data_IF_289790002712
#
_entry.id   IF_289790002712
#
_cell.length_a   1.000
_cell.length_b   1.000
_cell.length_c   1.000
_cell.angle_alpha   90.00
_cell.angle_beta   90.00
_cell.angle_gamma   90.00
#
_symmetry.space_group_name_H-M   'P 1'
#
loop_
_entity.id
_entity.type
_entity.pdbx_description
1 polymer ?
#
# COMPACT_ATOMS: atom_id res chain seq x y z
N UNK A 1 -85.87 39.78 -51.46
CA UNK A 1 -85.55 39.49 -49.72
C UNK A 1 -83.60 39.33 -50.07
N UNK A 2 -82.78 39.35 -50.10
CA UNK A 2 -81.51 38.98 -50.54
C UNK A 2 -80.78 38.40 -48.31
N UNK A 3 -80.44 36.96 -48.89
CA UNK A 3 -80.13 37.12 -47.08
C UNK A 3 -78.36 37.01 -47.91
N UNK A 4 -77.67 37.79 -46.82
CA UNK A 4 -76.39 37.46 -46.99
C UNK A 4 -75.69 36.90 -45.62
N UNK A 5 -74.75 35.47 -46.19
CA UNK A 5 -74.17 34.59 -45.17
C UNK A 5 -72.87 35.31 -45.43
N UNK A 6 -72.10 35.61 -44.12
CA UNK A 6 -71.14 36.16 -43.82
C UNK A 6 -70.19 34.82 -43.60
N UNK A 7 -69.50 34.50 -44.40
CA UNK A 7 -68.79 33.22 -43.58
C UNK A 7 -67.53 33.96 -42.77
N UNK A 8 -67.18 33.54 -41.56
CA UNK A 8 -66.22 33.76 -40.71
C UNK A 8 -65.22 32.77 -40.95
N UNK A 9 -64.23 33.34 -41.45
CA UNK A 9 -62.82 32.16 -40.71
C UNK A 9 -61.81 32.40 -40.06
N UNK A 10 -62.76 31.35 -39.47
CA UNK A 10 -61.27 31.48 -37.94
C UNK A 10 -59.86 30.92 -37.98
N UNK A 11 -59.12 32.07 -38.26
CA UNK A 11 -57.62 31.67 -38.60
C UNK A 11 -56.95 30.86 -37.29
N UNK A 12 -56.49 29.61 -37.16
CA UNK A 12 -56.20 29.09 -35.56
C UNK A 12 -54.82 29.16 -35.99
N UNK A 13 -53.86 30.39 -34.84
CA UNK A 13 -52.71 30.31 -34.78
C UNK A 13 -52.08 29.66 -34.23
N UNK A 14 -51.56 28.19 -34.77
CA UNK A 14 -50.71 27.10 -34.73
C UNK A 14 -48.98 27.74 -33.90
N UNK A 15 -48.96 28.28 -32.46
CA UNK A 15 -47.67 28.61 -32.12
C UNK A 15 -47.13 27.35 -31.66
N UNK A 16 -45.63 27.00 -32.37
CA UNK A 16 -44.93 25.77 -32.08
C UNK A 16 -44.15 26.49 -30.79
N UNK A 17 -44.25 26.05 -29.58
CA UNK A 17 -43.42 26.43 -28.78
C UNK A 17 -42.40 25.66 -28.20
N UNK A 18 -41.53 26.46 -28.83
CA UNK A 18 -39.97 26.28 -29.32
C UNK A 18 -39.62 25.69 -28.04
N UNK A 19 -39.63 24.34 -27.23
CA UNK A 19 -38.64 24.22 -25.98
C UNK A 19 -37.16 24.25 -26.27
N UNK A 20 -36.36 25.40 -25.38
CA UNK A 20 -34.75 24.95 -25.14
C UNK A 20 -35.00 23.86 -25.14
N UNK A 21 -34.22 22.47 -25.34
CA UNK A 21 -33.08 21.31 -24.94
C UNK A 21 -32.20 21.27 -24.02
N UNK A 22 -32.64 22.06 -23.03
CA UNK A 22 -31.40 22.24 -21.80
C UNK A 22 -30.28 20.74 -21.58
N UNK A 23 -29.16 20.92 -22.37
CA UNK A 23 -28.72 19.80 -22.95
C UNK A 23 -27.97 19.80 -21.07
N UNK A 24 -28.29 19.31 -20.40
CA UNK A 24 -27.66 18.62 -19.20
C UNK A 24 -26.13 18.33 -19.64
N UNK A 25 -25.30 19.01 -19.25
CA UNK A 25 -24.04 19.13 -19.76
C UNK A 25 -23.44 17.81 -18.32
N UNK A 26 -23.29 16.67 -18.56
CA UNK A 26 -23.10 15.96 -17.50
C UNK A 26 -21.70 16.19 -16.85
N UNK A 27 -21.95 17.25 -15.51
CA UNK A 27 -20.35 17.36 -15.11
C UNK A 27 -19.64 15.88 -14.70
N UNK A 28 -18.52 15.82 -15.54
CA UNK A 28 -17.41 14.90 -15.23
C UNK A 28 -17.42 14.92 -13.89
N UNK A 29 -16.84 13.84 -13.29
CA UNK A 29 -16.47 13.81 -11.34
C UNK A 29 -15.33 13.36 -12.03
N UNK A 30 -14.10 14.15 -11.48
CA UNK A 30 -12.86 13.41 -11.24
C UNK A 30 -12.49 13.52 -9.77
N UNK A 31 -11.66 12.32 -9.69
CA UNK A 31 -11.04 12.22 -8.05
C UNK A 31 -9.38 12.16 -7.82
N UNK A 32 -8.64 12.68 -7.37
CA UNK A 32 -7.33 12.54 -7.30
C UNK A 32 -6.87 11.74 -6.00
N UNK A 33 -6.37 10.44 -5.85
CA UNK A 33 -5.52 9.83 -4.76
C UNK A 33 -4.26 10.00 -4.76
N UNK A 34 -3.54 10.03 -3.32
CA UNK A 34 -2.06 10.05 -3.13
C UNK A 34 -2.02 8.30 -2.72
N UNK A 35 -1.19 7.81 -3.72
CA UNK A 35 -1.06 6.64 -3.31
C UNK A 35 0.26 6.13 -2.37
N UNK A 36 1.26 7.48 -2.26
CA UNK A 36 1.91 7.01 -0.90
C UNK A 36 1.53 7.42 0.13
N UNK A 37 0.75 8.13 0.55
CA UNK A 37 -0.17 8.66 1.54
C UNK A 37 -0.99 7.62 1.76
N UNK A 38 -1.66 6.87 1.29
CA UNK A 38 -2.52 5.56 1.38
C UNK A 38 -1.85 4.63 2.00
N UNK A 39 -0.61 4.08 1.07
CA UNK A 39 0.28 3.06 1.76
C UNK A 39 0.83 3.75 3.26
N UNK A 40 0.94 4.82 3.53
CA UNK A 40 1.89 5.05 4.85
C UNK A 40 1.09 5.16 5.81
N UNK A 41 -0.56 5.98 5.59
CA UNK A 41 -1.50 5.95 6.77
C UNK A 41 -2.50 4.67 7.02
N UNK A 42 -2.27 4.01 6.24
CA UNK A 42 -2.91 2.78 6.10
C UNK A 42 -2.84 2.07 7.19
N UNK A 43 -4.06 1.52 8.35
CA UNK A 43 -3.48 0.83 9.81
C UNK A 43 -3.40 -0.50 9.21
N UNK A 44 -3.58 -1.23 7.90
CA UNK A 44 -3.27 -2.67 7.69
C UNK A 44 -1.75 -2.49 7.34
N UNK A 45 -0.91 -1.50 6.91
CA UNK A 45 0.52 -1.66 6.90
C UNK A 45 0.94 -1.25 8.16
N UNK A 46 0.73 -0.62 9.15
CA UNK A 46 1.00 -1.47 10.62
C UNK A 46 0.92 -2.35 10.95
N UNK A 47 0.20 -3.00 10.93
CA UNK A 47 -0.53 -4.52 11.31
C UNK A 47 0.68 -5.64 10.26
N UNK A 48 0.73 -5.44 8.95
CA UNK A 48 1.44 -6.37 8.44
C UNK A 48 2.98 -5.72 8.89
N UNK A 49 3.62 -5.00 9.51
CA UNK A 49 4.85 -4.75 10.02
C UNK A 49 5.02 -5.49 11.19
N UNK A 50 4.12 -4.79 11.90
CA UNK A 50 4.06 -6.10 13.36
C UNK A 50 3.75 -7.03 13.25
N UNK A 51 3.43 -7.76 11.83
CA UNK A 51 3.07 -9.48 11.81
C UNK A 51 4.85 -9.77 11.44
N UNK A 52 4.94 -9.03 10.75
CA UNK A 52 6.30 -9.67 9.63
C UNK A 52 7.60 -9.40 10.94
N UNK A 53 7.49 -8.16 11.93
CA UNK A 53 8.33 -8.67 13.12
C UNK A 53 8.33 -9.72 14.05
N UNK A 54 7.32 -9.99 14.23
CA UNK A 54 6.61 -10.98 14.68
C UNK A 54 7.10 -12.52 14.10
N UNK A 55 7.11 -12.55 13.18
CA UNK A 55 7.14 -13.98 12.51
C UNK A 55 8.82 -14.07 12.30
N UNK A 56 9.94 -13.09 11.96
CA UNK A 56 10.83 -13.03 12.12
C UNK A 56 11.74 -12.58 13.66
N UNK A 57 11.08 -13.06 14.48
CA UNK A 57 11.89 -12.28 16.18
C UNK A 57 12.47 -13.58 16.61
N UNK A 58 11.98 -14.96 16.26
CA UNK A 58 12.77 -16.21 16.59
C UNK A 58 13.80 -16.35 15.81
N UNK A 59 14.17 -16.16 14.89
CA UNK A 59 15.18 -16.22 13.84
C UNK A 59 16.17 -14.74 14.29
N UNK A 60 15.98 -13.73 14.65
CA UNK A 60 16.74 -12.73 14.97
C UNK A 60 17.15 -13.08 16.31
N UNK A 61 16.66 -13.84 17.21
CA UNK A 61 17.00 -14.17 18.73
C UNK A 61 17.93 -15.35 18.57
N UNK A 62 18.27 -16.51 17.65
CA UNK A 62 18.81 -17.63 17.05
C UNK A 62 20.12 -16.85 16.81
N UNK A 63 20.44 -15.84 15.52
CA UNK A 63 21.22 -15.40 15.12
C UNK A 63 22.05 -14.29 16.07
N UNK A 64 21.23 -13.67 17.11
CA UNK A 64 21.78 -12.47 18.18
C UNK A 64 22.74 -13.81 19.57
N UNK A 65 21.89 -15.26 19.60
CA UNK A 65 22.42 -15.94 20.49
C UNK A 65 23.71 -17.12 19.52
N UNK A 66 23.75 -17.29 18.43
CA UNK A 66 24.85 -17.51 17.71
C UNK A 66 26.14 -16.34 18.02
N UNK A 67 25.88 -15.02 17.77
CA UNK A 67 26.28 -14.30 17.89
C UNK A 67 27.06 -14.14 18.92
N UNK A 68 26.37 -14.18 20.08
CA UNK A 68 26.77 -14.14 21.53
C UNK A 68 27.96 -15.18 22.01
N UNK A 69 27.48 -16.37 21.17
CA UNK A 69 28.31 -17.17 21.61
C UNK A 69 29.86 -17.39 20.72
N UNK A 70 29.29 -16.77 19.44
CA UNK A 70 31.23 -16.72 18.85
C UNK A 70 31.75 -15.41 19.50
N UNK A 71 31.44 -14.59 20.44
CA UNK A 71 32.13 -13.61 21.07
C UNK A 71 32.79 -13.85 22.28
N UNK A 72 31.98 -14.86 22.94
CA UNK A 72 32.25 -15.94 23.81
C UNK A 72 33.49 -16.89 23.66
N UNK A 73 33.60 -17.25 22.59
CA UNK A 73 34.32 -18.47 22.47
C UNK A 73 35.91 -17.70 21.96
N UNK A 74 35.78 -16.58 21.29
CA UNK A 74 37.04 -15.67 21.25
C UNK A 74 37.36 -15.22 21.79
N UNK A 75 37.08 -14.29 23.80
CA UNK A 75 36.88 -14.30 24.34
C UNK A 75 38.21 -15.02 25.14
N UNK A 76 37.46 -16.54 25.35
CA UNK A 76 37.88 -17.78 25.92
C UNK A 76 39.22 -18.10 24.99
N UNK A 77 39.28 -17.93 23.62
CA UNK A 77 40.30 -18.68 23.26
C UNK A 77 41.52 -17.33 23.68
N UNK A 78 41.30 -16.17 23.15
CA UNK A 78 41.94 -14.98 23.66
C UNK A 78 42.61 -15.17 24.84
N UNK A 79 41.57 -15.60 26.39
CA UNK A 79 42.60 -15.76 27.46
C UNK A 79 43.00 -16.98 27.75
N UNK A 80 43.14 -17.83 27.18
CA UNK A 80 43.30 -19.28 27.43
C UNK A 80 44.50 -19.80 26.31
N UNK A 81 44.74 -18.76 24.88
CA UNK A 81 45.84 -19.16 23.94
C UNK A 81 47.53 -19.31 24.28
N UNK A 82 47.65 -18.71 25.56
CA UNK A 82 49.03 -18.62 25.85
C UNK A 82 49.73 -20.09 26.79
N UNK A 83 48.13 -21.04 27.64
CA UNK A 83 48.62 -21.99 28.28
C UNK A 83 47.57 -23.23 28.07
N UNK A 84 46.94 -23.49 26.22
CA UNK A 84 46.18 -23.92 25.80
C UNK A 84 47.17 -24.85 24.91
N UNK A 85 47.05 -26.49 24.57
CA UNK A 85 47.88 -27.18 23.28
C UNK A 85 47.90 -26.50 22.17
N UNK A 86 48.62 -26.55 21.31
CA UNK A 86 48.72 -25.74 20.08
C UNK A 86 47.21 -26.45 18.95
N UNK A 87 47.28 -27.38 19.64
CA UNK A 87 46.17 -28.56 18.76
C UNK A 87 44.88 -28.08 19.09
N UNK A 88 44.85 -27.93 20.46
CA UNK A 88 42.97 -27.60 20.94
C UNK A 88 43.02 -26.13 20.59
N UNK A 89 44.19 -24.87 20.49
CA UNK A 89 44.06 -23.55 19.61
C UNK A 89 43.76 -23.81 18.71
N UNK A 90 44.37 -24.63 17.85
CA UNK A 90 43.55 -24.60 16.43
C UNK A 90 42.47 -25.00 16.01
N UNK A 91 42.13 -25.73 17.00
CA UNK A 91 40.36 -26.66 16.84
C UNK A 91 39.77 -25.67 16.92
N UNK A 92 39.27 -24.95 17.99
CA UNK A 92 38.82 -23.69 18.61
C UNK A 92 38.72 -22.57 17.90
N UNK A 93 39.99 -22.19 17.00
CA UNK A 93 40.00 -21.10 15.92
C UNK A 93 39.17 -21.67 14.52
N UNK A 94 39.27 -22.99 14.53
CA UNK A 94 37.86 -23.53 13.10
C UNK A 94 37.06 -23.46 13.37
N UNK A 95 36.56 -24.07 14.87
CA UNK A 95 34.88 -24.10 15.03
C UNK A 95 34.87 -22.37 15.17
N UNK A 96 35.27 -21.44 15.91
CA UNK A 96 34.94 -19.96 15.59
C UNK A 96 34.85 -19.45 14.24
N UNK A 97 35.83 -19.51 13.50
CA UNK A 97 35.60 -19.10 12.15
C UNK A 97 34.30 -20.30 11.45
N UNK A 98 33.82 -21.59 11.61
CA UNK A 98 32.73 -22.11 11.18
C UNK A 98 31.82 -21.69 11.38
N UNK A 99 31.64 -21.17 12.62
CA UNK A 99 30.45 -20.39 13.40
C UNK A 99 30.51 -18.96 12.51
N UNK A 100 31.25 -18.29 12.65
CA UNK A 100 30.91 -17.18 11.87
C UNK A 100 30.41 -17.06 10.37
N UNK A 101 31.54 -18.09 9.64
CA UNK A 101 30.42 -18.38 8.33
C UNK A 101 29.27 -18.82 8.10
N UNK A 102 28.44 -19.61 9.25
CA UNK A 102 27.44 -19.86 9.56
C UNK A 102 26.41 -18.80 9.72
N UNK A 103 27.02 -17.67 10.70
CA UNK A 103 25.95 -16.27 10.98
C UNK A 103 25.90 -15.77 10.11
N UNK A 104 26.81 -15.25 9.41
CA UNK A 104 27.24 -14.41 8.25
C UNK A 104 26.46 -14.79 6.80
N UNK A 105 26.05 -16.56 6.81
CA UNK A 105 24.62 -16.84 5.83
C UNK A 105 23.72 -16.80 6.56
N UNK A 106 23.46 -16.90 7.59
CA UNK A 106 22.33 -16.93 8.13
C UNK A 106 21.58 -15.46 8.27
N UNK A 107 22.41 -15.28 8.48
CA UNK A 107 22.03 -13.57 8.74
C UNK A 107 21.75 -12.73 6.93
N UNK A 108 22.47 -13.33 5.63
CA UNK A 108 21.83 -13.09 4.80
C UNK A 108 20.68 -13.86 4.39
N UNK A 109 20.69 -14.97 4.46
CA UNK A 109 19.36 -15.42 4.24
C UNK A 109 17.82 -15.24 5.25
N UNK A 110 18.24 -14.54 6.13
CA UNK A 110 17.54 -13.89 7.51
C UNK A 110 17.11 -12.46 6.53
N UNK A 111 18.28 -11.80 6.01
CA UNK A 111 17.48 -10.29 4.95
C UNK A 111 16.74 -10.58 3.93
N UNK A 112 17.38 -11.80 3.31
CA UNK A 112 16.70 -11.75 2.06
C UNK A 112 15.10 -12.28 2.19
N UNK A 113 15.10 -13.14 3.19
CA UNK A 113 13.02 -13.74 3.40
C UNK A 113 12.38 -12.26 3.86
N UNK A 114 13.58 -11.73 4.79
CA UNK A 114 12.30 -10.55 5.46
C UNK A 114 12.16 -9.86 4.33
N UNK A 115 13.13 -9.49 3.45
CA UNK A 115 12.85 -8.13 2.12
C UNK A 115 11.82 -8.57 1.38
N UNK A 116 11.69 -10.50 1.04
CA UNK A 116 10.75 -10.97 -0.07
C UNK A 116 9.40 -10.75 0.65
N UNK A 117 9.44 -11.01 1.73
CA UNK A 117 8.21 -11.15 3.01
C UNK A 117 7.62 -9.50 2.82
N UNK A 118 8.13 -8.61 3.06
CA UNK A 118 7.75 -7.33 2.93
C UNK A 118 7.59 -7.26 1.93
N UNK A 119 8.19 -7.20 0.47
CA UNK A 119 7.41 -7.04 -0.55
C UNK A 119 6.10 -7.39 -1.00
N UNK A 120 6.37 -8.86 -0.25
CA UNK A 120 4.96 -9.46 -0.35
C UNK A 120 3.59 -8.54 0.30
N UNK A 121 3.78 -8.74 1.40
CA UNK A 121 3.15 -7.44 1.87
C UNK A 121 2.33 -6.36 1.78
N UNK A 122 3.25 -5.55 1.33
CA UNK A 122 3.29 -4.41 0.43
C UNK A 122 2.48 -4.19 -1.07
N UNK A 123 2.66 -5.55 -1.56
CA UNK A 123 1.64 -5.72 -2.64
C UNK A 123 0.50 -6.21 -2.49
N UNK A 124 0.20 -6.98 -1.47
CA UNK A 124 -1.05 -7.01 -0.66
C UNK A 124 -2.00 -5.07 -0.60
N UNK A 125 -0.97 -4.76 0.06
CA UNK A 125 -1.95 -3.42 0.71
C UNK A 125 -1.91 -2.34 -0.53
N UNK A 126 -1.35 -2.76 -1.93
CA UNK A 126 -1.39 -1.76 -3.27
C UNK A 126 -2.40 -2.52 -3.60
N UNK A 127 -2.92 -3.81 -3.79
CA UNK A 127 -3.76 -4.43 -4.34
C UNK A 127 -5.25 -4.51 -3.26
N UNK A 128 -4.87 -3.96 -2.14
CA UNK A 128 -6.15 -3.59 -1.15
C UNK A 128 -6.68 -2.05 -1.47
N UNK A 129 -5.76 -1.35 -1.43
CA UNK A 129 -5.73 0.10 -1.40
C UNK A 129 -6.66 0.19 -3.05
N UNK A 130 -6.08 -0.19 -3.99
CA UNK A 130 -6.71 -0.13 -5.09
C UNK A 130 -7.99 -0.40 -5.53
N UNK A 131 -8.04 -1.83 -4.63
CA UNK A 131 -9.67 -2.37 -4.66
C UNK A 131 -10.18 -1.17 -4.03
N UNK A 132 -10.48 -0.52 -2.82
CA UNK A 132 -10.93 0.15 -1.91
C UNK A 132 -10.99 1.68 -2.89
N UNK A 133 -10.29 2.38 -4.07
CA UNK A 133 -10.03 3.04 -4.75
C UNK A 133 -11.35 3.06 -5.52
N UNK A 134 -11.45 1.98 -6.14
CA UNK A 134 -12.16 1.38 -7.30
C UNK A 134 -13.96 1.40 -6.81
N UNK A 135 -13.75 0.58 -5.61
CA UNK A 135 -15.11 0.73 -5.13
C UNK A 135 -15.93 1.80 -4.37
N UNK A 136 -14.92 2.66 -4.14
CA UNK A 136 -15.23 4.15 -3.35
C UNK A 136 -15.49 5.00 -4.67
N UNK A 137 -14.92 4.93 -5.42
CA UNK A 137 -15.21 5.51 -7.01
C UNK A 137 -16.55 5.33 -8.13
N UNK A 138 -17.04 4.15 -7.62
CA UNK A 138 -18.30 3.18 -8.73
C UNK A 138 -19.07 4.36 -7.68
N UNK A 139 -19.41 3.93 -5.94
CA UNK A 139 -20.36 4.03 -4.98
C UNK A 139 -20.71 5.73 -5.43
N UNK A 140 -19.69 6.28 -5.40
CA UNK A 140 -19.93 8.03 -5.32
C UNK A 140 -19.99 8.75 -6.53
N UNK A 141 -19.61 7.72 -7.68
CA UNK A 141 -19.76 8.09 -8.97
C UNK A 141 -18.98 8.90 -9.75
N UNK A 142 -17.91 8.66 -9.32
CA UNK A 142 -16.61 9.13 -9.95
C UNK A 142 -16.41 8.43 -11.37
N UNK A 143 -16.00 9.83 -12.72
CA UNK A 143 -15.92 9.26 -13.99
C UNK A 143 -14.64 8.91 -14.11
N UNK A 144 -13.32 8.95 -13.21
CA UNK A 144 -11.85 8.93 -13.23
C UNK A 144 -11.18 9.66 -11.82
N UNK A 145 -10.71 8.52 -11.77
CA UNK A 145 -9.60 8.25 -10.61
C UNK A 145 -8.09 8.38 -10.86
N UNK A 146 -7.39 9.39 -10.56
CA UNK A 146 -5.88 9.68 -11.09
C UNK A 146 -4.77 9.51 -9.93
N UNK A 147 -3.65 8.73 -10.04
CA UNK A 147 -2.95 8.94 -9.13
C UNK A 147 -1.47 9.63 -8.99
N UNK A 148 -1.84 10.24 -9.97
CA UNK A 148 -0.68 11.42 -10.39
C UNK A 148 -0.93 12.98 -11.70
N UNK A 149 -0.79 13.73 -10.85
CA UNK A 149 -0.50 14.86 -11.11
C UNK A 149 0.29 15.98 -10.85
N UNK A 150 0.48 17.30 -11.37
CA UNK A 150 1.46 18.15 -11.59
C UNK A 150 0.79 19.26 -10.35
N UNK A 151 -0.79 19.52 -10.41
CA UNK A 151 -1.39 20.15 -8.69
C UNK A 151 -3.03 19.56 -9.17
N UNK A 152 -2.99 19.62 -7.95
CA UNK A 152 -4.47 19.04 -7.03
C UNK A 152 -4.91 20.09 -6.80
N UNK A 153 -6.21 20.20 -6.32
CA UNK A 153 -7.35 21.33 -5.50
C UNK A 153 -7.79 20.29 -4.58
N UNK A 154 -7.71 20.73 -3.15
CA UNK A 154 -8.89 20.13 -2.38
C UNK A 154 -10.14 19.51 -2.67
N UNK A 155 -10.45 20.04 -3.62
CA UNK A 155 -11.97 19.62 -4.23
C UNK A 155 -12.03 18.42 -4.83
N UNK A 156 -10.85 18.04 -5.41
CA UNK A 156 -10.79 16.99 -6.13
C UNK A 156 -9.90 15.75 -5.38
N UNK A 157 -9.36 16.17 -4.30
CA UNK A 157 -8.43 15.05 -3.45
C UNK A 157 -9.69 14.35 -2.36
N UNK A 158 -9.61 12.79 -3.44
CA UNK A 158 -10.40 12.04 -1.92
C UNK A 158 -9.65 11.00 -1.72
N UNK A 159 -7.98 11.44 -1.05
CA UNK A 159 -7.40 10.98 -0.29
C UNK A 159 -7.97 9.85 0.87
N UNK A 160 -8.04 11.74 1.71
CA UNK A 160 -8.86 10.97 3.27
C UNK A 160 -10.17 10.51 3.29
N UNK A 161 -10.71 9.97 2.25
CA UNK A 161 -12.08 9.71 1.93
C UNK A 161 -11.59 8.05 1.74
N UNK A 162 -10.41 7.89 1.26
CA UNK A 162 -10.19 6.16 0.99
C UNK A 162 -9.37 5.87 2.13
N UNK A 163 -8.87 6.87 3.01
CA UNK A 163 -8.60 6.06 4.66
C UNK A 163 -9.38 5.93 5.40
N UNK A 164 -10.71 6.49 5.32
CA UNK A 164 -11.86 6.66 6.17
C UNK A 164 -12.21 5.26 6.38
N UNK A 165 -12.32 4.69 4.78
CA UNK A 165 -12.52 3.53 4.42
C UNK A 165 -11.86 2.05 4.57
N UNK A 166 -10.03 2.33 4.50
CA UNK A 166 -9.09 1.67 4.91
C UNK A 166 -9.18 1.57 6.42
N UNK A 167 -9.57 2.70 7.30
CA UNK A 167 -9.38 2.12 8.76
C UNK A 167 -11.08 1.54 9.50
N UNK A 168 -11.94 1.53 8.57
CA UNK A 168 -13.01 0.64 8.26
C UNK A 168 -13.10 -0.90 8.67
N UNK A 169 -11.72 -1.17 7.36
CA UNK A 169 -11.85 -2.46 7.22
C UNK A 169 -10.46 -3.23 8.53
N UNK A 170 -11.38 -4.26 8.70
CA UNK A 170 -10.22 -5.24 9.55
C UNK A 170 -8.92 -5.66 9.37
#
# INVERSE_FOLDING_TARGET
IFMFIRRASTAVLLTAFFLPAVSAQSVTRIGFVDPVRLIEQAPQGAKALESLEDEFRTRDEELKNLHDRIQAMEADLEKNILVMDATDAQTRQREIENLKRRLARSQQEAREDYNLRRNEELAKLQTLVRQVIVDLARDRGFDLVVEQAVYVSDAVDITAQVLEVLEKLP
#
